data_IF_377849592388
#
_entry.id   IF_377849592388
#
_cell.length_a   1.000
_cell.length_b   1.000
_cell.length_c   1.000
_cell.angle_alpha   90.00
_cell.angle_beta   90.00
_cell.angle_gamma   90.00
#
_symmetry.space_group_name_H-M   'P 1'
#
loop_
_entity.id
_entity.type
_entity.pdbx_description
1 polymer ?
#
# COMPACT_ATOMS: atom_id res chain seq x y z
N UNK A 1 -12.72 70.03 49.33
CA UNK A 1 -12.93 68.76 49.79
C UNK A 1 -11.28 68.08 49.42
N UNK A 2 -10.97 67.00 50.29
CA UNK A 2 -10.10 65.90 50.32
C UNK A 2 -9.37 65.83 48.68
N UNK A 3 -7.97 65.66 48.48
CA UNK A 3 -7.02 64.96 49.24
C UNK A 3 -6.27 65.09 48.10
N UNK A 4 -4.31 65.66 48.49
CA UNK A 4 -3.18 65.42 47.39
C UNK A 4 -2.80 63.85 47.98
N UNK A 5 -2.24 62.83 46.83
CA UNK A 5 -1.26 61.95 46.56
C UNK A 5 -0.85 62.17 45.60
N UNK A 6 0.80 61.80 45.89
CA UNK A 6 1.87 61.49 45.62
C UNK A 6 2.21 60.34 45.57
N UNK A 7 3.15 59.88 43.90
CA UNK A 7 3.56 58.42 43.62
C UNK A 7 4.56 58.32 43.28
N UNK A 8 5.82 57.34 43.67
CA UNK A 8 7.01 57.22 43.68
C UNK A 8 7.32 56.87 42.09
N UNK A 9 8.61 56.70 42.00
CA UNK A 9 9.05 56.08 40.58
C UNK A 9 10.10 54.66 41.77
N UNK A 10 9.66 53.81 40.82
CA UNK A 10 10.10 52.24 41.29
C UNK A 10 10.49 51.63 40.05
N UNK A 11 12.21 51.18 40.31
CA UNK A 11 12.80 50.60 39.16
C UNK A 11 12.78 49.22 39.63
N UNK A 12 12.11 48.23 38.21
CA UNK A 12 11.86 47.07 39.04
C UNK A 12 13.18 46.47 38.08
N UNK A 13 14.03 45.83 39.21
CA UNK A 13 14.84 44.53 39.06
C UNK A 13 14.41 43.34 38.34
N UNK A 14 14.66 42.97 37.17
CA UNK A 14 14.59 41.73 36.90
C UNK A 14 15.66 40.75 37.05
N UNK A 15 15.27 39.92 37.58
CA UNK A 15 16.04 38.36 37.77
C UNK A 15 15.51 37.64 36.48
N UNK A 16 16.19 37.00 36.00
CA UNK A 16 16.39 36.33 35.38
C UNK A 16 16.84 35.11 36.09
N UNK A 17 15.31 34.00 36.03
CA UNK A 17 15.38 32.79 36.32
C UNK A 17 15.40 32.01 35.21
N UNK A 18 16.36 31.36 34.84
CA UNK A 18 16.99 30.54 33.87
C UNK A 18 15.97 29.04 33.95
N UNK A 19 14.89 29.49 33.16
CA UNK A 19 13.92 27.81 32.95
C UNK A 19 14.94 27.08 32.13
N UNK A 20 14.82 25.97 32.91
CA UNK A 20 15.23 24.64 31.53
C UNK A 20 14.52 23.95 30.84
N UNK A 21 14.65 24.71 29.68
CA UNK A 21 13.51 23.99 28.37
C UNK A 21 13.83 22.56 28.78
N UNK A 22 13.05 22.25 29.36
CA UNK A 22 13.04 20.23 29.04
C UNK A 22 12.20 19.98 27.52
N UNK A 23 13.50 19.92 26.67
CA UNK A 23 12.60 19.48 25.47
C UNK A 23 12.16 18.28 25.44
N UNK A 24 10.88 18.19 25.64
CA UNK A 24 10.09 16.92 25.58
C UNK A 24 10.01 16.63 23.70
N UNK A 25 11.38 15.93 23.52
CA UNK A 25 11.19 15.26 22.17
C UNK A 25 9.91 14.14 22.56
N UNK A 26 8.95 14.40 22.52
CA UNK A 26 7.48 13.28 22.46
C UNK A 26 7.51 12.77 20.94
N UNK A 27 8.78 11.98 20.73
CA UNK A 27 8.58 11.17 19.73
C UNK A 27 7.43 10.84 18.81
N UNK A 28 7.08 11.85 17.65
CA UNK A 28 5.79 11.06 16.90
C UNK A 28 5.78 9.81 16.99
N UNK A 29 5.39 8.85 17.92
CA UNK A 29 4.66 7.85 18.27
C UNK A 29 3.84 7.53 16.60
N UNK A 30 3.98 7.34 15.31
CA UNK A 30 2.72 6.80 14.64
C UNK A 30 2.41 6.23 15.36
N UNK A 31 1.40 6.55 15.22
CA UNK A 31 -0.28 5.24 15.78
C UNK A 31 0.32 4.52 14.32
N UNK A 32 0.15 3.40 14.52
CA UNK A 32 0.18 2.06 13.50
C UNK A 32 -1.52 1.86 13.51
N UNK A 33 -2.16 3.04 12.23
CA UNK A 33 -3.19 3.48 11.74
C UNK A 33 -3.83 1.32 11.28
N UNK A 34 -4.59 1.32 11.99
CA UNK A 34 -5.21 0.19 11.86
C UNK A 34 -5.77 -0.40 10.12
N UNK A 35 -4.97 -0.30 9.54
CA UNK A 35 -4.63 -0.82 8.14
C UNK A 35 -5.45 -2.12 7.86
N UNK A 36 -6.11 -2.48 6.73
CA UNK A 36 -6.75 -4.06 6.12
C UNK A 36 -5.72 -4.16 4.84
N UNK A 37 -4.90 -4.79 4.85
CA UNK A 37 -4.11 -5.42 3.77
C UNK A 37 -4.88 -5.74 2.46
N UNK A 38 -5.10 -5.47 1.19
CA UNK A 38 -5.28 -5.87 0.32
C UNK A 38 -4.59 -6.27 -1.30
N UNK A 39 -5.30 -6.80 -1.82
CA UNK A 39 -4.40 -6.81 -3.37
C UNK A 39 -5.44 -6.13 -4.23
N UNK A 40 -4.68 -5.79 -5.46
CA UNK A 40 -5.35 -4.80 -6.56
C UNK A 40 -5.01 -5.27 -7.94
N UNK A 41 -5.49 -6.16 -8.51
CA UNK A 41 -5.30 -7.14 -10.04
C UNK A 41 -5.83 -6.54 -10.70
N UNK A 42 -4.67 -6.10 -11.87
CA UNK A 42 -4.75 -5.26 -13.02
C UNK A 42 -4.30 -5.95 -14.22
N UNK A 43 -4.54 -6.45 -15.14
CA UNK A 43 -4.54 -7.58 -16.27
C UNK A 43 -3.38 -8.85 -15.53
N UNK A 44 -4.25 -9.57 -14.56
CA UNK A 44 -3.45 -10.34 -14.00
C UNK A 44 -2.47 -9.60 -13.04
N UNK A 45 -1.78 -8.80 -13.05
CA UNK A 45 -0.48 -8.68 -12.41
C UNK A 45 -0.88 -7.90 -10.95
N UNK A 46 -0.27 -8.68 -9.89
CA UNK A 46 -0.71 -8.30 -8.21
C UNK A 46 0.16 -6.89 -7.88
N UNK A 47 -0.87 -5.90 -7.81
CA UNK A 47 -0.24 -4.90 -6.54
C UNK A 47 -1.00 -4.76 -5.67
N UNK A 48 -0.14 -4.55 -4.13
CA UNK A 48 -0.56 -4.49 -2.76
C UNK A 48 -0.68 -3.30 -2.52
N UNK A 49 -1.74 -2.93 -1.86
CA UNK A 49 -2.47 -2.31 -1.01
C UNK A 49 -2.48 -2.19 0.17
N UNK A 50 -3.22 -0.84 1.23
CA UNK A 50 -3.56 -0.74 2.25
C UNK A 50 -4.91 -0.36 2.34
N UNK A 51 -6.06 -0.54 2.79
CA UNK A 51 -7.16 0.14 3.27
C UNK A 51 -6.88 0.79 4.32
N UNK A 52 -7.09 2.04 5.02
CA UNK A 52 -7.36 2.56 6.18
C UNK A 52 -8.58 1.93 7.05
N UNK A 53 -8.57 2.67 8.09
CA UNK A 53 -9.77 2.36 9.12
C UNK A 53 -11.02 3.17 8.98
N UNK A 54 -11.17 3.96 8.10
CA UNK A 54 -12.67 4.65 7.80
C UNK A 54 -13.57 3.36 7.79
N UNK A 55 -14.93 4.56 7.88
CA UNK A 55 -16.08 4.06 7.93
C UNK A 55 -16.05 3.98 6.03
N UNK A 56 -15.92 3.99 5.68
CA UNK A 56 -16.09 3.66 4.16
C UNK A 56 -15.26 2.53 3.51
N UNK A 57 -13.69 2.72 4.06
CA UNK A 57 -12.97 1.59 3.62
C UNK A 57 -13.26 -0.12 4.47
N UNK A 58 -13.68 0.06 5.62
CA UNK A 58 -14.00 -0.89 6.39
C UNK A 58 -15.46 -1.14 5.99
N UNK A 59 -16.12 -0.77 4.87
CA UNK A 59 -17.32 -0.94 4.51
C UNK A 59 -17.03 -2.22 2.87
N UNK A 60 -16.25 -1.60 2.72
CA UNK A 60 -15.51 -1.91 1.02
C UNK A 60 -14.81 -3.52 1.02
N UNK A 61 -13.90 -3.18 2.22
CA UNK A 61 -13.29 -4.94 2.73
C UNK A 61 -14.22 -5.52 3.03
N UNK A 62 -15.44 -5.56 3.72
CA UNK A 62 -16.47 -6.20 3.65
C UNK A 62 -16.68 -6.52 2.73
N UNK A 63 -16.88 -5.95 1.65
CA UNK A 63 -17.50 -6.43 0.14
C UNK A 63 -16.51 -7.45 -0.60
N UNK A 64 -15.40 -7.62 -0.26
CA UNK A 64 -14.32 -8.29 -1.12
C UNK A 64 -14.22 -9.93 -0.92
N UNK A 65 -14.23 -10.51 -1.57
CA UNK A 65 -13.51 -10.20 -3.20
C UNK A 65 -14.90 -9.29 -3.98
N UNK A 66 -14.12 -8.28 -4.71
CA UNK A 66 -15.02 -7.47 -5.86
C UNK A 66 -13.99 -7.67 -7.44
N UNK A 67 -15.16 -7.80 -8.37
CA UNK A 67 -14.39 -7.24 -9.50
C UNK A 67 -15.26 -6.64 -10.27
N UNK A 68 -14.80 -5.22 -10.76
CA UNK A 68 -15.37 -3.81 -10.91
C UNK A 68 -14.63 -3.90 -12.20
N UNK A 69 -15.29 -3.21 -13.39
CA UNK A 69 -15.20 -2.44 -14.65
C UNK A 69 -14.56 -1.25 -14.58
N UNK A 70 -13.67 -1.05 -14.44
CA UNK A 70 -12.83 0.36 -14.52
C UNK A 70 -12.89 1.18 -16.06
N UNK A 71 -13.17 2.46 -16.11
CA UNK A 71 -12.83 3.00 -17.09
C UNK A 71 -12.13 4.85 -16.70
N UNK A 72 -11.91 5.65 -17.64
CA UNK A 72 -11.49 6.85 -17.81
C UNK A 72 -12.30 7.64 -17.15
N UNK A 73 -12.38 9.01 -15.92
CA UNK A 73 -13.54 9.40 -15.79
C UNK A 73 -13.60 10.49 -17.27
N UNK A 74 -12.90 11.31 -17.45
CA UNK A 74 -12.44 12.47 -18.58
C UNK A 74 -11.32 12.13 -19.53
N UNK A 75 -11.32 13.21 -20.46
CA UNK A 75 -10.02 13.36 -21.52
C UNK A 75 -9.25 14.24 -20.41
N UNK A 76 -8.16 13.32 -20.18
CA UNK A 76 -7.10 14.37 -19.13
C UNK A 76 -7.11 14.56 -17.65
N UNK A 77 -8.03 13.53 -16.98
CA UNK A 77 -7.65 13.72 -15.65
C UNK A 77 -7.28 12.17 -15.65
N UNK A 78 -6.27 12.18 -14.62
CA UNK A 78 -5.20 11.32 -13.90
C UNK A 78 -6.03 9.69 -13.16
N UNK A 79 -7.00 9.97 -13.42
CA UNK A 79 -8.25 8.79 -12.38
C UNK A 79 -8.79 7.67 -13.07
N UNK A 80 -9.32 6.65 -12.64
CA UNK A 80 -9.78 5.71 -13.55
C UNK A 80 -10.70 5.25 -12.22
N UNK A 81 -11.87 5.10 -12.69
CA UNK A 81 -13.67 4.91 -11.96
C UNK A 81 -14.24 3.69 -12.49
N UNK A 82 -14.82 3.30 -11.16
CA UNK A 82 -15.67 2.47 -11.63
C UNK A 82 -17.04 2.40 -10.62
N UNK A 83 -18.35 2.56 -11.45
CA UNK A 83 -19.65 2.26 -10.09
C UNK A 83 -19.39 0.90 -9.21
N UNK A 84 -20.00 1.66 -7.72
CA UNK A 84 -20.30 0.54 -6.90
C UNK A 84 -22.07 0.48 -7.06
N UNK A 85 -22.20 -1.10 -6.51
CA UNK A 85 -23.86 -1.23 -7.06
C UNK A 85 -24.59 -0.61 -5.38
N UNK A 86 -23.93 -0.31 -4.35
CA UNK A 86 -24.28 0.01 -3.14
C UNK A 86 -23.74 1.34 -2.64
N UNK A 87 -23.98 2.34 -2.45
CA UNK A 87 -23.11 3.41 -2.08
C UNK A 87 -22.31 2.52 -0.65
N UNK A 88 -21.19 3.39 -0.14
CA UNK A 88 -20.37 3.35 1.00
C UNK A 88 -20.88 4.69 2.03
N UNK A 89 -21.12 4.72 3.29
CA UNK A 89 -20.80 5.65 4.57
C UNK A 89 -19.89 6.37 4.39
N UNK A 90 -20.10 7.96 4.43
CA UNK A 90 -19.02 8.74 4.53
C UNK A 90 -19.03 9.46 5.96
N UNK A 91 -19.73 8.63 7.21
CA UNK A 91 -19.94 9.18 8.25
C UNK A 91 -17.93 9.39 8.70
N UNK A 92 -17.81 10.61 9.52
CA UNK A 92 -17.02 10.54 9.99
C UNK A 92 -15.56 10.75 8.99
N UNK A 93 -15.56 10.77 7.75
CA UNK A 93 -14.31 11.42 6.75
C UNK A 93 -14.72 12.87 6.51
N UNK A 94 -13.65 13.49 6.29
CA UNK A 94 -13.29 15.14 5.41
C UNK A 94 -14.57 14.62 4.10
N UNK A 95 -15.17 16.40 4.28
CA UNK A 95 -15.70 16.13 2.87
C UNK A 95 -15.51 16.57 1.95
N UNK A 96 -13.94 16.48 1.45
CA UNK A 96 -13.06 16.25 0.49
C UNK A 96 -11.80 15.92 0.65
N UNK A 97 -11.10 15.80 0.00
CA UNK A 97 -9.77 15.06 -0.40
C UNK A 97 -8.78 15.49 -1.24
N UNK A 98 -7.51 15.62 -1.11
CA UNK A 98 -6.60 15.97 -2.22
C UNK A 98 -6.01 14.92 -2.46
N UNK A 99 -5.69 13.90 -3.49
CA UNK A 99 -5.53 12.74 -3.30
C UNK A 99 -4.18 12.67 -3.83
N UNK A 100 -2.81 11.83 -3.83
CA UNK A 100 -1.85 11.63 -3.90
C UNK A 100 -2.23 10.20 -5.25
N UNK A 101 -1.03 10.55 -6.60
CA UNK A 101 -0.65 9.25 -7.41
C UNK A 101 -0.34 7.96 -6.72
N UNK A 102 -1.44 6.64 -6.77
CA UNK A 102 -1.47 5.62 -6.35
C UNK A 102 -2.51 5.56 -4.77
N UNK A 103 -3.01 6.60 -4.99
CA UNK A 103 -4.30 6.60 -3.60
C UNK A 103 -5.31 5.67 -4.04
N UNK A 104 -6.42 5.15 -3.50
CA UNK A 104 -7.58 4.70 -3.55
C UNK A 104 -8.37 5.30 -2.88
N UNK A 105 -9.56 5.93 -3.28
CA UNK A 105 -10.92 6.61 -2.97
C UNK A 105 -12.44 6.50 -3.05
N UNK A 106 -13.05 6.68 -2.67
CA UNK A 106 -14.46 6.99 -2.88
C UNK A 106 -14.77 8.19 -3.10
N UNK A 107 -15.34 8.63 -4.16
CA UNK A 107 -16.57 10.08 -4.61
C UNK A 107 -17.64 9.34 -4.35
N UNK A 108 -18.58 10.31 -3.52
CA UNK A 108 -20.03 10.59 -2.97
C UNK A 108 -20.74 11.78 -3.39
N UNK A 109 -20.35 12.18 -4.84
CA UNK A 109 -21.61 12.73 -5.54
C UNK A 109 -22.25 11.07 -6.14
N UNK A 110 -21.76 10.24 -6.71
CA UNK A 110 -22.35 9.30 -6.70
C UNK A 110 -21.44 8.26 -6.35
N UNK A 111 -21.70 6.51 -6.31
CA UNK A 111 -20.91 5.60 -5.56
C UNK A 111 -19.72 5.08 -6.48
N UNK A 112 -18.89 5.64 -6.72
CA UNK A 112 -17.74 5.32 -7.35
C UNK A 112 -16.40 5.06 -6.71
N UNK A 113 -15.59 3.61 -7.05
CA UNK A 113 -14.30 3.51 -6.30
C UNK A 113 -13.14 4.28 -7.46
N UNK A 114 -12.58 5.01 -6.85
CA UNK A 114 -11.42 6.04 -7.80
C UNK A 114 -10.03 5.37 -7.38
N UNK A 115 -9.04 5.07 -8.32
CA UNK A 115 -7.97 5.03 -8.53
C UNK A 115 -6.86 6.03 -9.08
N UNK A 116 -5.83 6.68 -8.51
CA UNK A 116 -4.94 7.69 -9.34
C UNK A 116 -3.97 7.53 -9.65
N UNK A 117 -3.69 7.50 -10.86
CA UNK A 117 -2.44 7.80 -11.65
C UNK A 117 -1.46 8.37 -11.24
N UNK A 118 -2.47 9.83 -11.54
CA UNK A 118 -1.49 11.22 -11.75
C UNK A 118 -2.01 12.09 -10.38
N UNK A 119 -1.84 13.75 -10.41
CA UNK A 119 -1.96 14.20 -9.71
C UNK A 119 -3.16 15.51 -9.91
N UNK A 120 -4.21 14.89 -9.50
CA UNK A 120 -5.80 16.31 -9.84
C UNK A 120 -6.30 17.11 -8.92
N UNK A 121 -5.33 17.36 -7.78
CA UNK A 121 -5.73 18.13 -6.63
C UNK A 121 -6.79 17.78 -6.02
N UNK A 122 -7.24 18.85 -4.89
CA UNK A 122 -8.34 19.07 -4.17
C UNK A 122 -10.32 18.81 -4.46
N UNK A 123 -10.93 17.68 -4.00
CA UNK A 123 -11.83 17.82 -4.89
C UNK A 123 -13.30 17.77 -3.52
N UNK A 124 -14.39 18.44 -3.60
CA UNK A 124 -15.49 18.23 -2.84
C UNK A 124 -15.89 16.40 -3.34
N UNK A 125 -16.18 15.92 -2.13
CA UNK A 125 -16.71 14.66 -1.93
C UNK A 125 -16.00 13.21 -2.13
N UNK A 126 -14.30 13.52 -1.91
CA UNK A 126 -13.51 12.45 -1.84
C UNK A 126 -13.40 11.78 -0.92
N UNK A 127 -13.04 11.19 -0.46
CA UNK A 127 -13.02 10.01 1.03
C UNK A 127 -11.85 8.91 0.25
N UNK A 128 -10.35 9.44 0.95
CA UNK A 128 -9.62 7.92 1.09
C UNK A 128 -9.89 7.06 1.77
N UNK A 129 -9.66 5.96 0.95
CA UNK A 129 -9.41 5.06 1.56
C UNK A 129 -8.50 3.73 1.44
N UNK A 130 -7.68 4.29 1.60
CA UNK A 130 -6.24 3.52 1.76
C UNK A 130 -5.30 3.99 0.14
N UNK A 131 -4.15 3.27 -0.21
CA UNK A 131 -2.97 3.53 -1.08
C UNK A 131 -2.24 2.38 -1.41
N UNK A 132 -1.52 2.15 -2.35
CA UNK A 132 -1.09 1.47 -3.19
C UNK A 132 0.45 0.95 -1.97
N UNK A 133 1.20 0.01 -1.61
CA UNK A 133 2.24 0.36 -0.71
C UNK A 133 3.65 0.24 -1.47
N UNK A 134 4.39 1.55 -0.88
CA UNK A 134 5.51 1.73 -1.15
C UNK A 134 6.19 1.23 -2.60
N UNK A 135 6.40 -0.23 -2.46
CA UNK A 135 6.94 -1.54 -3.52
C UNK A 135 6.11 -1.12 -4.54
N UNK A 136 4.68 -1.18 -4.25
CA UNK A 136 3.82 -1.62 -5.63
C UNK A 136 3.59 -0.55 -5.97
N UNK A 137 3.50 0.84 -5.65
CA UNK A 137 3.54 1.97 -5.78
C UNK A 137 3.58 2.65 -7.47
N UNK A 138 4.45 2.59 -7.52
CA UNK A 138 5.03 3.04 -9.28
C UNK A 138 4.32 2.23 -10.27
N UNK A 139 4.76 0.82 -9.99
CA UNK A 139 4.26 -0.22 -11.19
C UNK A 139 2.84 0.14 -11.43
N UNK A 140 1.98 0.09 -10.20
CA UNK A 140 0.67 0.11 -9.94
C UNK A 140 -0.26 1.80 -10.70
N UNK A 141 0.67 2.33 -10.32
CA UNK A 141 0.36 3.86 -11.41
C UNK A 141 0.59 3.70 -12.58
N UNK A 142 1.70 3.04 -12.99
CA UNK A 142 2.08 2.94 -14.46
C UNK A 142 0.65 1.70 -14.94
N UNK A 143 0.67 0.94 -14.10
CA UNK A 143 -0.36 0.10 -14.75
C UNK A 143 -1.98 -0.01 -15.31
N UNK A 144 -2.14 1.18 -14.21
CA UNK A 144 -3.54 1.91 -14.70
C UNK A 144 -3.28 3.51 -15.64
N UNK A 145 -1.86 4.06 -15.81
CA UNK A 145 -1.89 4.93 -16.63
C UNK A 145 -1.80 4.33 -18.05
N UNK A 146 -1.17 2.94 -18.47
CA UNK A 146 -1.33 2.29 -19.38
C UNK A 146 -2.67 1.50 -19.53
N UNK A 147 -3.78 2.16 -19.06
CA UNK A 147 -5.30 1.34 -19.55
C UNK A 147 -5.49 2.69 -20.54
N UNK A 148 -5.79 2.51 -21.59
CA UNK A 148 -6.27 3.11 -22.54
C UNK A 148 -8.19 2.78 -22.89
N UNK A 149 -8.53 1.53 -22.30
CA UNK A 149 -9.47 1.38 -22.75
C UNK A 149 -10.48 0.65 -21.30
N UNK A 150 -11.52 0.57 -21.17
CA UNK A 150 -11.73 -0.16 -20.24
C UNK A 150 -11.26 -1.45 -19.49
N UNK A 151 -11.19 -1.65 -18.55
CA UNK A 151 -10.49 -2.92 -17.91
C UNK A 151 -11.00 -3.44 -16.51
N UNK A 152 -11.07 -4.78 -16.53
CA UNK A 152 -11.37 -5.31 -15.06
C UNK A 152 -10.57 -5.02 -14.02
N UNK A 153 -10.38 -4.88 -13.03
CA UNK A 153 -9.82 -4.63 -11.80
C UNK A 153 -10.25 -5.95 -10.63
N UNK A 154 -10.13 -6.81 -10.14
CA UNK A 154 -10.20 -7.49 -8.75
C UNK A 154 -9.71 -7.16 -8.04
N UNK A 155 -10.47 -6.83 -6.65
CA UNK A 155 -9.63 -6.62 -5.67
C UNK A 155 -10.18 -7.65 -4.33
N UNK A 156 -8.86 -8.19 -4.22
CA UNK A 156 -9.08 -8.99 -2.63
C UNK A 156 -8.46 -8.73 -1.42
N UNK A 157 -9.12 -9.61 -0.47
CA UNK A 157 -8.22 -8.94 0.80
C UNK A 157 -6.80 -9.80 0.27
N UNK A 158 -5.60 -9.24 0.92
CA UNK A 158 -4.61 -9.92 1.45
C UNK A 158 -4.22 -10.79 2.45
N UNK A 159 -5.15 -11.62 2.58
CA UNK A 159 -4.90 -12.90 3.61
C UNK A 159 -3.77 -13.37 3.99
N UNK A 160 -2.54 -13.07 4.51
CA UNK A 160 -1.66 -14.24 5.10
C UNK A 160 -1.96 -15.79 5.34
N UNK A 161 -2.74 -15.34 5.79
CA UNK A 161 -3.91 -16.98 6.60
C UNK A 161 -4.68 -17.40 5.70
N UNK A 162 -4.73 -17.36 4.18
CA UNK A 162 -5.39 -18.29 3.48
C UNK A 162 -4.31 -19.67 3.25
N UNK A 163 -5.12 -20.76 3.48
CA UNK A 163 -4.51 -21.69 2.92
C UNK A 163 -3.64 -22.43 1.83
N UNK A 164 -4.01 -20.92 1.18
CA UNK A 164 -3.08 -21.10 0.02
C UNK A 164 -1.96 -19.96 0.14
N UNK A 165 -1.77 -19.50 1.13
CA UNK A 165 -0.23 -18.65 1.53
C UNK A 165 0.74 -19.20 2.55
N UNK A 166 0.11 -19.97 3.30
CA UNK A 166 1.53 -21.09 3.87
C UNK A 166 2.67 -21.22 3.36
N UNK A 167 3.16 -20.99 4.58
CA UNK A 167 5.05 -21.09 3.69
C UNK A 167 4.93 -22.39 4.17
N UNK A 168 4.73 -23.57 3.54
CA UNK A 168 5.24 -25.29 4.03
C UNK A 168 6.70 -25.25 4.62
N UNK A 169 7.35 -25.35 5.69
CA UNK A 169 8.67 -25.43 5.83
C UNK A 169 9.10 -27.21 5.05
N UNK A 170 10.51 -25.97 4.47
CA UNK A 170 11.55 -26.79 3.50
C UNK A 170 12.41 -26.86 3.75
N UNK A 171 13.53 -28.24 4.28
CA UNK A 171 14.78 -27.85 4.45
C UNK A 171 15.43 -28.71 2.95
N UNK A 172 16.32 -28.13 2.54
CA UNK A 172 17.03 -28.74 1.86
C UNK A 172 17.51 -27.44 0.54
N UNK A 173 17.99 -28.03 -0.74
CA UNK A 173 18.79 -27.00 -1.69
C UNK A 173 18.08 -27.18 -2.80
N UNK A 174 17.88 -25.70 -3.81
CA UNK A 174 17.27 -25.34 -5.29
C UNK A 174 18.66 -25.34 -6.00
N UNK A 175 18.84 -26.49 -7.18
CA UNK A 175 20.04 -26.24 -8.11
C UNK A 175 19.18 -25.03 -9.71
N UNK A 176 19.63 -24.37 -9.49
CA UNK A 176 19.04 -23.08 -10.97
C UNK A 176 18.84 -24.03 -12.29
N UNK A 177 17.56 -24.56 -12.93
CA UNK A 177 17.67 -25.64 -13.99
C UNK A 177 16.99 -24.33 -14.95
N UNK A 178 18.12 -23.57 -15.76
CA UNK A 178 17.28 -23.01 -16.71
C UNK A 178 18.57 -22.68 -18.29
N UNK A 179 18.17 -21.51 -19.25
CA UNK A 179 18.95 -21.76 -20.32
C UNK A 179 20.57 -21.20 -20.09
N UNK A 180 21.57 -21.69 -20.60
CA UNK A 180 22.77 -21.56 -19.86
C UNK A 180 22.85 -20.09 -20.56
N UNK A 181 23.87 -19.17 -19.39
CA UNK A 181 24.12 -17.71 -19.80
C UNK A 181 22.59 -16.84 -19.44
N UNK A 182 21.59 -17.52 -18.85
CA UNK A 182 20.19 -16.58 -18.23
C UNK A 182 20.60 -17.31 -16.77
N UNK A 183 19.25 -16.73 -16.33
CA UNK A 183 18.57 -17.11 -14.63
C UNK A 183 17.55 -16.83 -14.04
N UNK A 184 16.70 -17.27 -13.64
CA UNK A 184 15.43 -17.22 -12.87
C UNK A 184 15.80 -16.08 -11.87
N UNK A 185 14.45 -15.42 -11.92
CA UNK A 185 13.67 -14.74 -11.05
C UNK A 185 13.81 -14.45 -9.74
N UNK A 186 14.36 -13.68 -8.97
CA UNK A 186 14.45 -13.76 -7.58
C UNK A 186 13.40 -12.81 -6.58
N UNK A 187 12.19 -13.16 -7.14
CA UNK A 187 10.89 -12.51 -6.42
C UNK A 187 10.79 -12.31 -5.11
N UNK A 188 10.43 -10.96 -4.36
CA UNK A 188 10.00 -10.64 -3.18
C UNK A 188 9.16 -11.70 -2.67
N UNK A 189 8.22 -12.12 -2.96
CA UNK A 189 6.89 -12.87 -2.72
C UNK A 189 6.69 -14.03 -3.38
N UNK A 190 5.92 -15.04 -3.03
CA UNK A 190 5.45 -16.55 -3.43
C UNK A 190 4.45 -16.35 -4.37
N UNK A 191 4.20 -15.41 -5.41
CA UNK A 191 2.59 -15.31 -6.00
C UNK A 191 2.42 -15.69 -7.12
N UNK A 192 1.39 -16.96 -7.49
CA UNK A 192 0.85 -17.52 -8.17
C UNK A 192 0.60 -16.54 -9.44
N UNK A 193 0.43 -15.30 -9.53
CA UNK A 193 0.54 -14.84 -10.31
C UNK A 193 1.34 -13.19 -10.73
N UNK A 194 2.21 -13.47 -10.40
CA UNK A 194 3.42 -12.82 -10.41
C UNK A 194 3.52 -11.47 -9.56
N UNK A 195 4.96 -11.95 -8.55
CA UNK A 195 5.64 -11.14 -7.67
C UNK A 195 6.29 -10.16 -8.17
N UNK A 196 6.81 -9.17 -7.31
CA UNK A 196 7.45 -8.01 -6.86
C UNK A 196 9.00 -8.51 -7.91
N UNK A 197 9.35 -8.29 -9.10
CA UNK A 197 10.59 -8.77 -9.39
C UNK A 197 11.46 -7.20 -9.26
N UNK A 198 12.13 -7.62 -7.86
CA UNK A 198 13.49 -6.12 -7.65
C UNK A 198 14.96 -6.28 -8.79
N UNK A 199 14.44 -6.81 -9.92
CA UNK A 199 15.97 -6.70 -11.47
C UNK A 199 16.52 -7.91 -10.90
N UNK A 200 16.51 -8.55 -9.70
CA UNK A 200 17.78 -9.63 -9.35
C UNK A 200 17.92 -11.55 -9.98
N UNK A 201 18.21 -11.44 -10.21
CA UNK A 201 18.22 -13.69 -11.25
C UNK A 201 19.11 -14.03 -10.44
N UNK A 202 19.08 -14.96 -10.11
CA UNK A 202 19.90 -16.43 -9.85
C UNK A 202 20.58 -16.97 -11.20
N UNK A 203 21.66 -16.93 -11.36
CA UNK A 203 22.06 -17.78 -13.06
C UNK A 203 22.04 -19.27 -12.59
N UNK A 204 22.03 -19.91 -13.68
CA UNK A 204 21.72 -20.93 -14.23
C UNK A 204 22.63 -21.80 -13.69
N UNK A 205 22.25 -22.88 -13.26
CA UNK A 205 23.38 -24.18 -11.78
C UNK A 205 23.64 -23.88 -10.94
N UNK A 206 23.60 -22.34 -10.46
CA UNK A 206 23.85 -21.94 -9.02
C UNK A 206 23.17 -22.85 -7.85
N UNK A 207 23.24 -22.58 -6.55
CA UNK A 207 22.72 -23.42 -6.04
C UNK A 207 22.16 -22.90 -4.27
N UNK A 208 20.98 -22.84 -3.58
CA UNK A 208 20.91 -22.44 -2.93
C UNK A 208 19.58 -22.93 -1.60
N UNK A 209 20.25 -22.59 -0.51
CA UNK A 209 19.10 -23.34 0.92
C UNK A 209 18.26 -22.97 0.55
N UNK A 210 17.17 -24.10 0.74
CA UNK A 210 15.69 -23.40 0.71
C UNK A 210 14.80 -23.89 2.07
N UNK A 211 14.55 -23.08 2.24
CA UNK A 211 13.85 -22.92 3.90
C UNK A 211 12.44 -22.89 3.93
N UNK A 212 11.41 -23.37 2.16
CA UNK A 212 9.82 -23.28 2.64
C UNK A 212 9.79 -23.00 0.82
N UNK A 213 8.20 -23.83 0.81
CA UNK A 213 7.50 -23.97 -0.67
C UNK A 213 6.37 -23.38 -0.02
N UNK A 214 5.92 -21.77 -1.12
CA UNK A 214 4.67 -21.40 -1.39
C UNK A 214 4.33 -21.46 -2.83
N UNK A 215 2.84 -21.58 -3.08
CA UNK A 215 2.68 -21.38 -4.54
C UNK A 215 3.25 -21.75 -5.33
N UNK A 216 4.08 -23.15 -5.76
CA UNK A 216 5.29 -23.77 -6.68
C UNK A 216 6.24 -22.70 -6.39
N UNK A 217 6.77 -21.71 -5.68
CA UNK A 217 8.06 -21.28 -5.28
C UNK A 217 8.51 -21.96 -4.21
N UNK A 218 9.99 -21.80 -4.52
CA UNK A 218 11.32 -22.11 -3.12
C UNK A 218 11.76 -20.98 -2.39
N UNK A 219 11.83 -20.78 -1.14
CA UNK A 219 12.18 -19.90 -0.33
C UNK A 219 13.47 -20.10 0.02
N UNK A 220 13.95 -19.24 -0.61
CA UNK A 220 15.74 -19.26 -0.74
C UNK A 220 16.21 -17.71 0.04
N UNK A 221 15.53 -17.07 0.71
CA UNK A 221 15.99 -16.17 1.66
C UNK A 221 14.88 -15.38 2.17
N UNK A 222 15.39 -14.26 2.87
CA UNK A 222 13.94 -13.11 3.84
C UNK A 222 13.57 -12.62 2.38
N UNK A 223 12.48 -13.17 2.02
CA UNK A 223 11.42 -12.08 0.54
C UNK A 223 11.93 -12.78 -0.60
N UNK A 224 12.71 -13.68 -0.65
CA UNK A 224 13.52 -14.22 -1.42
C UNK A 224 12.84 -15.70 -2.23
N UNK A 225 12.17 -15.50 -3.27
CA UNK A 225 11.58 -16.65 -3.93
C UNK A 225 11.85 -16.84 -4.89
N UNK A 226 11.96 -18.03 -6.10
CA UNK A 226 12.31 -18.44 -7.00
C UNK A 226 10.78 -19.67 -7.66
N UNK A 227 11.02 -19.92 -8.89
CA UNK A 227 9.67 -20.28 -9.13
C UNK A 227 10.16 -21.98 -9.03
N UNK A 228 9.47 -22.71 -8.83
CA UNK A 228 10.11 -24.12 -8.31
C UNK A 228 10.44 -24.93 -9.70
N UNK A 229 9.39 -24.19 -11.00
CA UNK A 229 9.74 -25.12 -12.25
C UNK A 229 10.57 -25.01 -12.87
N UNK A 230 11.45 -24.12 -12.70
CA UNK A 230 12.97 -24.06 -12.56
C UNK A 230 13.62 -24.04 -11.83
N UNK A 231 13.94 -25.20 -10.94
CA UNK A 231 14.70 -25.71 -9.76
C UNK A 231 14.33 -27.18 -9.74
N UNK A 232 15.85 -27.63 -9.61
CA UNK A 232 15.78 -28.91 -9.27
C UNK A 232 16.15 -29.12 -7.61
N UNK A 233 15.05 -29.39 -6.73
CA UNK A 233 15.24 -29.74 -5.45
C UNK A 233 15.41 -31.25 -4.93
N UNK A 234 17.06 -30.86 -4.00
CA UNK A 234 17.29 -32.12 -3.34
C UNK A 234 16.90 -31.75 -1.58
N UNK A 235 16.14 -32.60 -0.78
CA UNK A 235 16.51 -32.26 0.96
C UNK A 235 17.51 -32.80 1.36
N UNK A 236 17.75 -32.16 2.61
CA UNK A 236 19.34 -32.81 3.34
C UNK A 236 17.99 -33.47 4.92
#
# INVERSE_FOLDING_TARGET
>A
MKKTIITFFTTILVLLASVPVSQSVNAAAESKEQSTPIVVIIEGHHYHAVLNDSVPAKQLAKRLPLTLKFSAMAQGIDEKISDLEKPLSTNGTPVGADPNPGDIAYWSPQPRLVLYWGDVGYYPGIHLLGKFTETDRAEAIKALRDQNTDFNVQILKDNPSSPVNTVTPLRGEAKIVYKKGYGVNLWKSASTTGGFYPGRKLKHGTRWKVSGKQNGFYRVGKNQWIQGAYASYKSY
#
